data_IF_570335921900
#
_entry.id   IF_570335921900
#
_cell.length_a   1.000
_cell.length_b   1.000
_cell.length_c   1.000
_cell.angle_alpha   90.00
_cell.angle_beta   90.00
_cell.angle_gamma   90.00
#
_symmetry.space_group_name_H-M   'P 1'
#
loop_
_entity.id
_entity.type
_entity.pdbx_description
1 polymer ?
#
# COMPACT_ATOMS: atom_id res chain seq x y z
N UNK A 1 -8.81 0.86 7.24
CA UNK A 1 -8.04 0.80 7.68
C UNK A 1 -6.45 1.57 7.15
N UNK A 2 -5.65 2.25 7.44
CA UNK A 2 -4.89 3.19 7.28
C UNK A 2 -3.51 2.30 6.81
N UNK A 3 -3.28 2.35 5.47
CA UNK A 3 -1.88 1.26 4.98
C UNK A 3 -1.01 2.24 5.02
N UNK A 4 0.31 2.43 4.95
CA UNK A 4 1.04 2.82 5.38
C UNK A 4 2.58 2.10 4.93
N UNK A 5 3.81 2.40 4.25
CA UNK A 5 5.01 2.03 4.28
C UNK A 5 4.71 0.70 2.90
N UNK A 6 4.37 0.70 2.42
CA UNK A 6 3.76 0.01 0.95
C UNK A 6 5.10 -0.03 0.34
N UNK A 7 5.74 -1.89 0.10
CA UNK A 7 7.11 -1.97 -0.77
C UNK A 7 5.77 -1.91 -2.47
N UNK A 8 6.88 -1.79 -3.12
CA UNK A 8 6.40 -1.45 -4.78
C UNK A 8 7.27 -3.21 -5.41
N UNK A 9 8.38 -3.55 -4.50
CA UNK A 9 9.01 -4.54 -5.16
C UNK A 9 9.18 -5.61 -4.02
N UNK A 10 8.96 -6.76 -3.91
CA UNK A 10 9.80 -7.67 -2.65
C UNK A 10 10.74 -7.28 -1.95
N UNK A 11 11.53 -7.25 -0.93
CA UNK A 11 12.25 -7.04 -0.23
C UNK A 11 13.29 -5.58 -0.14
N UNK A 12 12.99 -4.65 -1.33
CA UNK A 12 13.36 -3.35 -1.02
C UNK A 12 12.87 -2.18 -0.25
N UNK A 13 12.30 -3.14 0.71
CA UNK A 13 12.10 -1.69 1.94
C UNK A 13 10.53 -1.14 1.32
N UNK A 14 9.71 -0.43 2.20
CA UNK A 14 8.69 0.22 1.86
C UNK A 14 8.92 1.72 1.33
N UNK A 15 8.45 1.95 -0.04
CA UNK A 15 8.55 2.76 -0.97
C UNK A 15 7.51 3.96 -0.77
N UNK A 16 6.46 3.61 -0.91
CA UNK A 16 5.31 4.17 -1.20
C UNK A 16 4.73 4.68 0.14
N UNK A 17 4.22 5.68 0.00
CA UNK A 17 3.51 6.14 1.43
C UNK A 17 4.76 5.81 2.98
N UNK A 18 5.68 6.58 2.69
CA UNK A 18 6.45 6.75 3.67
C UNK A 18 6.54 8.17 4.58
N UNK A 19 5.94 8.76 4.00
CA UNK A 19 5.85 10.60 4.67
C UNK A 19 4.76 10.20 6.34
N UNK A 20 5.18 10.99 6.94
CA UNK A 20 4.35 11.21 7.93
C UNK A 20 2.99 11.82 7.95
N UNK A 21 2.07 10.71 7.92
CA UNK A 21 0.13 11.52 7.71
C UNK A 21 -0.03 10.93 6.46
N UNK A 22 1.28 10.61 5.69
CA UNK A 22 0.70 9.60 4.21
C UNK A 22 0.44 8.22 4.46
N UNK A 23 -1.42 7.95 3.74
CA UNK A 23 -2.07 7.04 4.04
C UNK A 23 -2.94 6.53 2.87
N UNK A 24 -2.68 5.05 2.35
CA UNK A 24 -3.25 5.15 1.01
C UNK A 24 -4.76 4.14 1.55
N UNK A 25 -5.42 4.10 0.76
CA UNK A 25 -6.65 3.29 1.10
C UNK A 25 -6.89 2.27 0.36
N UNK A 26 -7.28 1.32 0.51
CA UNK A 26 -7.85 0.07 -0.25
C UNK A 26 -9.04 0.20 -1.02
N UNK A 27 -9.08 0.03 -2.04
CA UNK A 27 -10.12 0.16 -2.98
C UNK A 27 -10.53 -1.42 -3.21
N UNK A 28 -9.67 -1.94 -3.41
CA UNK A 28 -10.28 -3.31 -3.70
C UNK A 28 -8.92 -4.55 -3.84
N UNK A 29 -9.42 -5.92 -3.56
CA UNK A 29 -8.05 -6.51 -3.26
C UNK A 29 -8.81 -8.08 -3.92
N UNK A 30 -7.82 -8.21 -5.07
CA UNK A 30 -7.96 -9.46 -5.77
C UNK A 30 -7.42 -10.13 -5.45
N UNK A 31 -7.46 -11.51 -5.26
CA UNK A 31 -7.06 -12.80 -4.96
C UNK A 31 -5.24 -12.52 -4.71
N UNK A 32 -4.30 -12.01 -5.13
CA UNK A 32 -3.17 -12.21 -5.43
C UNK A 32 -2.45 -10.48 -5.12
N UNK A 33 -3.66 -9.48 -5.38
CA UNK A 33 -3.04 -8.35 -6.35
C UNK A 33 -4.12 -7.59 -5.44
N UNK A 34 -3.87 -5.86 -4.80
CA UNK A 34 -4.51 -4.97 -4.57
C UNK A 34 -4.67 -3.69 -5.19
N UNK A 35 -5.68 -3.12 -5.22
CA UNK A 35 -5.92 -1.86 -5.70
C UNK A 35 -6.13 -0.83 -4.68
N UNK A 36 -4.77 -0.15 -4.62
CA UNK A 36 -5.19 1.05 -3.95
C UNK A 36 -4.73 2.73 -4.38
N UNK A 37 -5.61 3.49 -3.30
CA UNK A 37 -5.42 4.65 -3.94
C UNK A 37 -4.44 5.13 -2.73
N UNK A 38 -3.42 5.86 -3.26
CA UNK A 38 -2.33 6.78 -2.67
C UNK A 38 -3.02 7.98 -2.22
N UNK A 39 -2.37 8.76 -1.26
CA UNK A 39 -2.89 10.12 -0.71
C UNK A 39 -2.70 11.18 -2.32
N UNK A 40 -1.70 10.97 -2.99
CA UNK A 40 -1.86 11.96 -4.23
C UNK A 40 -2.90 11.64 -4.96
N UNK A 41 -4.10 11.16 -4.90
CA UNK A 41 -5.14 10.44 -5.38
C UNK A 41 -4.95 9.27 -6.46
N UNK A 42 -3.72 8.78 -7.06
CA UNK A 42 -3.47 8.39 -7.95
C UNK A 42 -3.77 6.54 -7.69
N UNK A 43 -4.37 5.77 -8.52
CA UNK A 43 -4.40 4.34 -8.37
C UNK A 43 -3.60 3.07 -8.48
N UNK A 44 -3.30 2.89 -7.72
CA UNK A 44 -2.05 1.56 -7.68
C UNK A 44 -2.37 0.35 -7.38
N UNK A 45 -2.06 -0.49 -8.42
CA UNK A 45 -1.91 -2.10 -8.46
C UNK A 45 -0.76 -2.42 -7.76
N UNK A 46 -0.96 -3.19 -6.62
CA UNK A 46 0.26 -3.88 -6.10
C UNK A 46 -0.17 -5.32 -5.02
N UNK A 47 0.93 -6.33 -5.20
CA UNK A 47 0.77 -7.52 -4.94
C UNK A 47 0.28 -6.96 -3.20
N UNK A 48 -0.78 -8.18 -3.47
CA UNK A 48 -1.27 -8.29 -1.74
C UNK A 48 0.18 -8.51 -0.57
N UNK A 49 0.89 -9.42 -1.07
CA UNK A 49 2.16 -9.57 -0.18
C UNK A 49 3.02 -8.80 0.28
N UNK A 50 3.29 -6.86 -0.05
CA UNK A 50 3.77 -6.48 -0.37
C UNK A 50 3.19 -5.11 0.49
N UNK A 51 1.66 -5.43 1.12
CA UNK A 51 0.91 -4.54 1.71
C UNK A 51 1.50 -4.59 3.22
N UNK A 52 1.87 -3.88 3.77
CA UNK A 52 2.06 -3.55 5.25
C UNK A 52 1.22 -3.04 5.81
N UNK A 53 0.34 -4.29 6.40
CA UNK A 53 -0.79 -3.33 7.80
C UNK A 53 -0.04 -3.62 9.47
N UNK A 54 0.33 -2.88 9.79
CA UNK A 54 0.67 -3.42 11.44
C UNK A 54 -0.69 -2.87 11.73
N UNK A 55 -1.75 -3.83 11.94
CA UNK A 55 -2.55 -4.22 12.79
C UNK A 55 -2.06 -3.64 14.46
N UNK A 56 -1.60 -2.80 15.07
CA UNK A 56 -1.67 -2.58 16.92
C UNK A 56 -2.88 -1.56 16.88
#
# INVERSE_FOLDING_TARGET
AAIHNIEITLGKGGQLVRAAGAVAKLIAKEGKSATLKLPSGEVHLIAKKLLSNRRT
#
